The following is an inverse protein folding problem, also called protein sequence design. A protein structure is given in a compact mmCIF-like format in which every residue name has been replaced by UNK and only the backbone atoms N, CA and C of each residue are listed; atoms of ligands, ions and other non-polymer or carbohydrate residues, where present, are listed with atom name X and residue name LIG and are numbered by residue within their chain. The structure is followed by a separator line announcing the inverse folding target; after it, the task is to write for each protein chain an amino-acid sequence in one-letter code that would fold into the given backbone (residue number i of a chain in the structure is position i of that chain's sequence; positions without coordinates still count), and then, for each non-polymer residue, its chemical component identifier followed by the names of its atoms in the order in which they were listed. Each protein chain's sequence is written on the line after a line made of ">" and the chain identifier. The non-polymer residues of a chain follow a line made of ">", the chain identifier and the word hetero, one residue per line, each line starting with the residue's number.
data_IF_870689361340
#
_entry.id   IF_870689361340
#
_cell.length_a   1.000
_cell.length_b   1.000
_cell.length_c   1.000
_cell.angle_alpha   90.00
_cell.angle_beta   90.00
_cell.angle_gamma   90.00
#
_symmetry.space_group_name_H-M   'P 1'
#
loop_
_entity.id
_entity.type
_entity.pdbx_description
1 polymer ?
#
# COMPACT_ATOMS: atom_id res chain seq x y z
N UNK A 1 5.97 -6.21 -5.54
CA UNK A 1 7.26 -4.75 -5.07
C UNK A 1 6.95 -4.69 -3.73
N UNK A 2 8.39 -4.06 -3.43
CA UNK A 2 9.37 -3.69 -2.12
C UNK A 2 8.55 -3.17 -1.38
N UNK A 3 7.80 -1.90 -1.89
CA UNK A 3 7.08 -0.95 -1.40
C UNK A 3 5.97 -1.22 -0.59
N UNK A 4 5.29 -2.14 -1.82
CA UNK A 4 3.91 -2.61 -1.12
C UNK A 4 4.35 -3.99 0.00
N UNK A 5 4.98 -4.95 0.19
CA UNK A 5 5.20 -5.82 0.80
C UNK A 5 5.93 -5.12 2.49
N UNK A 6 6.56 -4.03 2.33
CA UNK A 6 6.79 -3.41 3.43
C UNK A 6 6.03 -2.87 4.09
N UNK A 7 4.99 -2.24 3.27
CA UNK A 7 3.71 -1.40 3.77
C UNK A 7 2.78 -1.77 4.47
N UNK A 8 2.86 -3.71 3.93
CA UNK A 8 1.63 -4.81 4.18
C UNK A 8 1.99 -5.01 5.33
N UNK A 9 3.57 -5.42 5.62
CA UNK A 9 3.89 -6.26 6.50
C UNK A 9 5.24 -5.93 7.47
N UNK A 10 5.51 -5.08 6.70
CA UNK A 10 7.04 -4.52 7.55
C UNK A 10 7.21 -4.50 8.71
N UNK A 11 8.20 -3.85 10.01
CA UNK A 11 8.47 -3.92 10.90
C UNK A 11 8.55 -2.25 10.92
N UNK A 12 8.78 -1.61 12.06
CA UNK A 12 9.20 -0.46 12.33
C UNK A 12 10.67 0.08 11.49
N UNK A 13 11.42 -1.10 11.40
CA UNK A 13 12.73 -0.85 11.13
C UNK A 13 12.62 -1.40 9.38
N UNK A 14 11.91 -1.88 8.66
CA UNK A 14 11.41 -1.96 7.36
C UNK A 14 11.00 -0.57 7.13
N UNK A 15 9.63 0.10 7.78
CA UNK A 15 9.27 1.53 7.62
C UNK A 15 9.92 2.48 7.39
N UNK A 16 11.29 2.19 9.30
CA UNK A 16 12.01 3.52 8.57
C UNK A 16 13.37 3.59 7.32
N UNK A 17 13.85 2.13 6.71
CA UNK A 17 14.54 1.86 5.76
C UNK A 17 13.36 2.31 4.37
N UNK A 18 12.21 1.85 4.40
CA UNK A 18 11.73 2.86 2.89
C UNK A 18 11.68 4.01 3.55
N UNK A 19 11.46 4.98 4.30
CA UNK A 19 11.59 6.77 4.17
C UNK A 19 13.14 6.64 3.71
N UNK A 20 13.93 6.18 3.97
CA UNK A 20 15.05 6.69 3.88
C UNK A 20 15.70 6.58 2.07
N UNK A 21 14.36 5.07 1.10
CA UNK A 21 15.22 4.11 0.47
C UNK A 21 14.22 5.30 -0.38
N UNK A 22 12.96 5.17 -0.56
CA UNK A 22 12.16 5.97 -1.03
C UNK A 22 11.28 7.32 -0.96
N UNK A 23 11.01 8.62 -1.72
CA UNK A 23 10.20 9.50 -1.51
C UNK A 23 9.31 9.19 -1.55
N UNK A 24 8.29 10.20 -0.81
CA UNK A 24 7.11 10.58 -0.27
C UNK A 24 6.12 10.49 -1.76
N UNK A 25 6.79 10.29 -2.76
CA UNK A 25 6.00 10.92 -4.06
C UNK A 25 5.67 9.37 -4.47
N UNK A 26 7.14 8.67 -4.55
CA UNK A 26 7.07 7.47 -5.02
C UNK A 26 6.26 6.20 -3.99
N UNK A 27 6.26 6.44 -3.15
CA UNK A 27 5.25 5.85 -2.06
C UNK A 27 3.43 6.04 -2.17
N UNK A 28 3.55 7.45 -2.14
CA UNK A 28 2.21 7.90 -2.90
C UNK A 28 1.35 7.11 -3.92
N UNK A 29 2.87 7.35 -5.32
CA UNK A 29 2.43 6.21 -6.50
C UNK A 29 1.69 4.68 -6.42
N UNK A 30 2.82 4.43 -5.39
CA UNK A 30 2.28 2.97 -5.50
C UNK A 30 0.81 2.41 -4.66
N UNK A 31 1.00 3.53 -3.76
CA UNK A 31 -0.82 3.18 -2.92
C UNK A 31 -1.87 4.14 -3.79
N UNK A 32 -1.79 5.26 -4.96
CA UNK A 32 -2.71 5.77 -5.45
C UNK A 32 -3.01 4.30 -6.64
N UNK A 33 -1.97 3.76 -7.18
CA UNK A 33 -2.08 2.69 -8.30
C UNK A 33 -2.11 1.37 -7.50
N UNK A 34 -2.71 0.89 -6.88
CA UNK A 34 -2.51 -0.44 -5.59
C UNK A 34 -2.70 -1.78 -6.63
N UNK A 35 -1.41 -2.45 -6.82
CA UNK A 35 -1.71 -4.00 -7.72
C UNK A 35 -2.24 -4.87 -7.43
N UNK A 36 -3.35 -5.29 -8.29
CA UNK A 36 -4.74 -6.07 -8.21
C UNK A 36 -4.79 -7.42 -7.12
N UNK A 37 -5.07 -7.87 -6.21
CA UNK A 37 -4.43 -9.06 -5.15
C UNK A 37 -3.42 -9.01 -4.65
N UNK A 38 -2.80 -7.94 -3.99
CA UNK A 38 -1.82 -7.52 -3.46
C UNK A 38 -1.57 -7.18 -1.63
N UNK A 39 -2.98 -6.29 -1.62
CA UNK A 39 -3.22 -5.32 -0.44
C UNK A 39 -3.88 -6.45 0.96
N UNK A 40 -3.38 -5.75 1.53
CA UNK A 40 -3.97 -6.11 3.02
C UNK A 40 -5.49 -5.06 3.16
N UNK A 41 -6.14 -5.17 2.91
CA UNK A 41 -7.50 -4.51 3.28
C UNK A 41 -7.43 -3.24 4.16
N UNK A 42 -7.09 -3.56 5.68
CA UNK A 42 -7.26 -2.54 6.57
C UNK A 42 -5.65 -1.76 6.01
N UNK A 43 -4.68 -2.32 5.40
CA UNK A 43 -3.88 -1.14 5.51
C UNK A 43 -3.44 -0.37 3.96
N UNK A 44 -4.00 -0.65 3.21
CA UNK A 44 -4.24 -0.11 2.02
C UNK A 44 -5.44 0.75 2.04
N UNK A 45 -6.44 1.06 2.73
CA UNK A 45 -7.45 1.67 3.69
C UNK A 45 -6.68 2.72 4.47
N UNK A 46 -5.25 2.46 5.55
CA UNK A 46 -4.79 2.79 6.49
C UNK A 46 -4.12 3.95 5.93
N UNK A 47 -3.16 3.41 4.28
CA UNK A 47 -2.14 4.30 3.75
C UNK A 47 -2.86 5.28 2.83
N UNK A 48 -4.21 5.06 2.49
CA UNK A 48 -5.14 5.95 1.80
C UNK A 48 -5.28 6.69 2.91
N UNK A 49 -5.73 7.09 3.82
CA UNK A 49 -5.96 8.18 4.91
C UNK A 49 -4.64 8.83 5.32
N UNK A 50 -3.44 8.09 5.20
CA UNK A 50 -2.28 8.97 5.76
C UNK A 50 -1.60 9.82 4.71
N UNK A 51 -1.71 8.84 2.89
CA UNK A 51 -1.70 10.00 2.26
C UNK A 51 -2.90 10.40 1.66
N UNK A 52 -3.61 10.83 2.30
CA UNK A 52 -4.82 11.36 1.26
C UNK A 52 -4.84 11.14 -0.21
N UNK A 53 -5.27 10.21 -0.31
CA UNK A 53 -5.42 9.27 -1.78
C UNK A 53 -6.68 9.28 -1.91
N UNK A 54 -7.40 9.47 -3.18
CA UNK A 54 -8.60 8.59 -3.39
C UNK A 54 -8.17 7.31 -4.21
N UNK A 55 -8.73 6.40 -4.04
CA UNK A 55 -8.54 5.18 -4.77
C UNK A 55 -10.21 4.66 -4.87
N UNK A 56 -10.38 5.00 -6.59
CA UNK A 56 -12.07 4.54 -7.02
C UNK A 56 -12.02 3.17 -6.18
N UNK A 57 -13.35 2.97 -6.12
CA UNK A 57 -13.58 2.05 -5.17
C UNK A 57 -13.52 0.27 -5.68
N UNK A 58 -13.48 0.56 -7.12
CA UNK A 58 -13.25 -0.47 -7.83
C UNK A 58 -12.36 -1.60 -7.87
N UNK A 59 -11.27 -0.22 -7.92
CA UNK A 59 -9.72 -0.43 -7.93
C UNK A 59 -9.32 -0.89 -6.91
N UNK A 60 -9.46 -0.24 -5.66
CA UNK A 60 -9.43 -0.83 -4.31
C UNK A 60 -10.01 -2.07 -4.12
N UNK A 61 -11.15 -2.57 -4.36
CA UNK A 61 -11.60 -4.06 -3.99
C UNK A 61 -11.03 -5.24 -5.03
N UNK A 62 -10.46 -4.48 -6.10
CA UNK A 62 -9.68 -5.35 -7.10
C UNK A 62 -8.10 -5.58 -6.44
N UNK A 63 -7.50 -4.62 -5.71
CA UNK A 63 -6.63 -4.56 -5.19
C UNK A 63 -6.09 -5.62 -3.77
N UNK A 64 -7.32 -5.58 -3.26
CA UNK A 64 -7.39 -6.35 -1.84
C UNK A 64 -6.76 -7.77 -2.19
N UNK A 65 -5.74 -8.74 -1.68
CA UNK A 65 -5.51 -9.88 -1.21
C UNK A 65 -6.63 -10.92 -0.97
N UNK A 66 -7.42 -11.37 -1.95
CA UNK A 66 -8.81 -12.76 -1.51
C UNK A 66 -7.50 -13.79 -0.75
N UNK A 67 -7.62 -13.99 0.37
CA UNK A 67 -7.29 -15.11 1.32
C UNK A 67 -8.13 -16.90 0.91
N UNK A 68 -9.40 -16.30 0.49
CA UNK A 68 -10.78 -17.54 0.04
C UNK A 68 -10.85 -17.68 -1.65
N UNK A 69 -10.09 -18.04 -2.28
CA UNK A 69 -10.05 -18.12 -3.39
C UNK A 69 -11.57 -18.85 -3.97
#
# INVERSE_FOLDING_TARGET
>A
MIITEILNKGDGQALFWLTKTYTQKEVREVVSSPIRGLWMKSVLKYWQRILDINIPQDKFKRAILDLNP
#
